data_IF_181887030097
#
_entry.id   IF_181887030097
#
_cell.length_a   1.000
_cell.length_b   1.000
_cell.length_c   1.000
_cell.angle_alpha   90.00
_cell.angle_beta   90.00
_cell.angle_gamma   90.00
#
_symmetry.space_group_name_H-M   'P 1'
#
loop_
_entity.id
_entity.type
_entity.pdbx_description
1 polymer ?
#
# COMPACT_ATOMS: atom_id res chain seq x y z
N UNK A 1 -7.08 -11.74 -4.48
CA UNK A 1 -5.50 -11.89 -3.93
C UNK A 1 -5.58 -10.88 -3.20
N UNK A 2 -4.94 -10.59 -1.57
CA UNK A 2 -4.26 -10.20 -0.82
C UNK A 2 -3.03 -10.02 -1.96
N UNK A 3 -2.26 -8.49 -1.86
CA UNK A 3 -0.81 -8.12 -2.04
C UNK A 3 -0.16 -7.13 -1.40
N UNK A 4 0.48 -7.38 -0.89
CA UNK A 4 1.55 -6.36 0.24
C UNK A 4 2.31 -6.05 -0.42
N UNK A 5 3.30 -4.49 0.06
CA UNK A 5 4.07 -3.86 -0.57
C UNK A 5 5.56 -4.28 -0.34
N UNK A 6 6.19 -4.09 -1.25
CA UNK A 6 7.30 -4.66 -1.08
C UNK A 6 8.16 -3.81 -0.56
N UNK A 7 8.23 -3.33 1.29
CA UNK A 7 9.11 -2.70 1.78
C UNK A 7 10.77 -2.19 1.43
N UNK A 8 11.19 -3.23 1.16
CA UNK A 8 12.38 -2.51 0.73
C UNK A 8 12.32 -1.31 -0.23
N UNK A 9 11.91 -1.35 -1.54
CA UNK A 9 11.85 -0.41 -1.99
C UNK A 9 11.30 1.32 -1.42
N UNK A 10 10.37 0.48 -0.33
CA UNK A 10 9.91 2.32 0.13
C UNK A 10 10.96 2.59 1.36
N UNK A 11 11.45 1.87 1.94
CA UNK A 11 12.70 2.32 2.96
C UNK A 11 14.20 1.71 3.00
N UNK A 12 14.17 0.95 2.30
CA UNK A 12 16.10 0.31 1.74
C UNK A 12 16.04 0.72 0.94
N UNK A 13 15.92 1.16 -0.07
CA UNK A 13 16.17 1.55 -1.26
C UNK A 13 16.12 3.55 -1.38
N UNK A 14 17.63 3.70 -2.12
CA UNK A 14 17.57 5.38 -1.89
C UNK A 14 17.22 5.84 -3.15
N UNK A 15 16.74 7.45 -3.05
CA UNK A 15 15.47 7.92 -4.31
C UNK A 15 14.47 7.14 -4.97
N UNK A 16 14.00 6.23 -4.22
CA UNK A 16 12.90 5.00 -4.70
C UNK A 16 11.48 6.32 -5.29
N UNK A 17 11.39 5.96 -6.70
CA UNK A 17 10.42 7.10 -6.99
C UNK A 17 9.03 7.09 -6.91
N UNK A 18 8.81 6.90 -5.52
CA UNK A 18 6.98 6.98 -4.92
C UNK A 18 6.41 7.67 -5.50
N UNK A 19 6.08 9.06 -6.08
CA UNK A 19 5.48 9.54 -6.86
C UNK A 19 4.98 8.66 -7.81
N UNK A 20 5.65 8.27 -8.45
CA UNK A 20 5.73 7.43 -10.01
C UNK A 20 4.98 6.20 -9.30
N UNK A 21 5.76 5.85 -8.77
CA UNK A 21 4.67 3.98 -8.37
C UNK A 21 3.45 4.55 -7.81
N UNK A 22 2.88 5.05 -6.68
CA UNK A 22 1.35 5.46 -7.03
C UNK A 22 0.31 6.14 -7.79
N UNK A 23 1.42 6.71 -8.75
CA UNK A 23 0.69 7.32 -9.90
C UNK A 23 0.54 6.00 -10.87
N UNK A 24 1.85 5.36 -11.31
CA UNK A 24 1.49 4.28 -12.29
C UNK A 24 -0.02 3.27 -11.85
N UNK A 25 0.93 2.58 -10.48
CA UNK A 25 -0.31 1.83 -9.56
C UNK A 25 -1.98 1.82 -9.75
N UNK A 26 -1.84 3.23 -8.95
CA UNK A 26 -3.36 3.43 -8.97
C UNK A 26 -3.91 3.92 -10.23
N UNK A 27 -3.48 4.39 -10.96
CA UNK A 27 -4.03 4.96 -12.74
C UNK A 27 -4.31 3.43 -13.31
N UNK A 28 -3.61 2.63 -13.13
CA UNK A 28 -3.76 0.92 -13.51
C UNK A 28 -4.79 0.58 -12.93
N UNK A 29 -5.07 0.47 -11.71
CA UNK A 29 -5.90 -0.36 -10.99
C UNK A 29 -7.41 0.61 -11.14
N UNK A 30 -7.21 1.90 -11.27
CA UNK A 30 -8.43 2.53 -11.90
C UNK A 30 -9.46 1.95 -13.13
N UNK A 31 -8.97 1.05 -13.83
CA UNK A 31 -9.29 0.69 -14.79
C UNK A 31 -10.35 -0.19 -14.51
N UNK A 32 -10.15 -1.07 -13.19
CA UNK A 32 -10.73 -2.27 -12.49
C UNK A 32 -11.73 -1.45 -11.60
N UNK A 33 -12.05 -0.41 -11.27
CA UNK A 33 -12.31 0.28 -10.87
C UNK A 33 -14.02 0.82 -10.60
N UNK A 34 -14.68 1.21 -10.34
CA UNK A 34 -15.74 2.55 -10.11
C UNK A 34 -15.88 3.66 -9.57
N UNK A 35 -15.40 3.47 -8.27
CA UNK A 35 -15.57 4.29 -7.00
C UNK A 35 -14.19 4.58 -6.68
N UNK A 36 -14.05 6.03 -6.31
CA UNK A 36 -13.24 6.93 -5.55
C UNK A 36 -13.07 7.52 -4.46
N UNK A 37 -11.90 7.01 -3.32
CA UNK A 37 -12.22 8.28 -2.21
C UNK A 37 -10.32 8.43 -1.87
N UNK A 38 -10.30 9.90 -2.01
CA UNK A 38 -8.44 10.59 -1.06
C UNK A 38 -8.87 11.63 -0.18
N UNK A 39 -8.26 10.81 0.80
CA UNK A 39 -8.23 11.89 1.73
C UNK A 39 -6.58 12.62 2.38
N UNK A 40 -6.60 13.95 2.47
CA UNK A 40 -4.98 13.91 2.71
C UNK A 40 -5.03 13.84 4.41
N UNK A 41 -4.23 13.19 4.77
CA UNK A 41 -4.04 12.84 6.40
C UNK A 41 -2.96 14.19 6.87
N UNK A 42 -1.98 14.59 6.33
CA UNK A 42 -1.20 15.22 6.59
C UNK A 42 -0.98 16.78 5.49
N UNK A 43 -1.34 18.23 5.79
CA UNK A 43 -1.12 19.33 5.31
C UNK A 43 -0.19 20.04 5.30
N UNK A 44 0.10 20.40 3.89
CA UNK A 44 1.09 22.10 3.69
C UNK A 44 0.84 23.28 4.39
N UNK A 45 -0.51 23.04 4.60
CA UNK A 45 -1.06 24.39 5.60
C UNK A 45 -2.19 24.14 6.35
N UNK A 46 -2.12 25.11 7.06
CA UNK A 46 -4.00 24.59 8.37
C UNK A 46 -5.16 25.15 6.92
N UNK A 47 -5.28 24.02 6.19
CA UNK A 47 -6.37 23.44 5.36
C UNK A 47 -6.77 22.39 6.30
N UNK A 48 -7.95 22.43 6.98
CA UNK A 48 -8.00 20.66 7.45
C UNK A 48 -8.15 19.94 6.85
N UNK A 49 -8.52 18.46 7.22
CA UNK A 49 -8.68 17.83 6.19
C UNK A 49 -9.77 17.60 4.84
N UNK A 50 -9.06 17.52 4.05
CA UNK A 50 -9.51 17.34 2.62
C UNK A 50 -10.46 16.28 1.92
N UNK A 51 -10.97 15.80 2.02
CA UNK A 51 -11.66 14.45 1.34
C UNK A 51 -12.28 14.65 -0.35
N UNK A 52 -12.14 13.84 -0.92
CA UNK A 52 -12.63 13.57 -2.01
C UNK A 52 -13.33 12.48 -2.14
N UNK A 53 -14.23 12.13 -2.88
CA UNK A 53 -15.47 10.90 -2.96
C UNK A 53 -16.18 11.12 -4.42
N UNK A 54 -16.00 9.80 -4.95
CA UNK A 54 -16.77 10.57 -6.27
C UNK A 54 -17.01 8.84 -7.10
N UNK A 55 -17.90 8.71 -8.07
CA UNK A 55 -17.66 7.88 -9.17
C UNK A 55 -16.45 7.93 -10.29
N UNK A 56 -15.80 7.15 -10.72
CA UNK A 56 -15.12 7.53 -11.81
C UNK A 56 -15.64 7.10 -13.10
N UNK A 57 -14.95 8.06 -14.19
CA UNK A 57 -15.72 8.04 -15.49
C UNK A 57 -16.09 6.50 -16.21
N UNK A 58 -16.71 6.32 -16.91
CA UNK A 58 -16.76 4.91 -17.51
C UNK A 58 -15.97 4.58 -18.68
N UNK A 59 -15.38 5.91 -19.38
CA UNK A 59 -13.79 5.21 -20.59
C UNK A 59 -12.83 5.47 -19.83
N UNK A 60 -11.52 4.20 -20.09
CA UNK A 60 -10.78 3.95 -19.58
C UNK A 60 -9.85 5.23 -19.36
N UNK A 61 -9.27 6.05 -20.45
CA UNK A 61 -8.82 7.19 -20.33
C UNK A 61 -8.80 8.22 -19.37
N UNK A 62 -10.08 8.30 -19.34
CA UNK A 62 -11.09 9.59 -18.37
C UNK A 62 -10.33 9.17 -16.90
N UNK A 63 -11.01 7.36 -16.64
CA UNK A 63 -10.00 7.06 -15.31
C UNK A 63 -9.08 7.54 -15.19
N UNK A 64 -8.10 6.97 -15.67
CA UNK A 64 -6.45 7.40 -15.36
C UNK A 64 -6.25 8.26 -15.13
N UNK A 65 -6.86 9.56 -15.90
CA UNK A 65 -6.57 10.92 -16.69
C UNK A 65 -7.56 11.55 -14.53
N UNK A 66 -8.76 11.26 -14.40
CA UNK A 66 -9.10 11.79 -12.98
C UNK A 66 -8.28 11.17 -12.14
N UNK A 67 -7.53 9.66 -11.76
CA UNK A 67 -6.94 9.54 -11.09
C UNK A 67 -5.58 9.90 -11.05
N UNK A 68 -4.93 10.48 -12.08
CA UNK A 68 -3.68 11.33 -11.96
C UNK A 68 -3.93 12.83 -11.43
N UNK A 69 -5.16 13.22 -11.65
CA UNK A 69 -5.42 14.61 -11.47
C UNK A 69 -5.41 14.25 -9.67
N UNK A 70 -5.95 13.61 -9.18
CA UNK A 70 -6.48 13.02 -7.40
C UNK A 70 -5.14 13.26 -6.93
N UNK A 71 -4.00 12.11 -7.76
CA UNK A 71 -2.32 11.66 -6.68
C UNK A 71 -2.12 13.11 -7.20
N UNK A 72 -1.98 13.97 -8.30
CA UNK A 72 -1.31 15.33 -8.53
C UNK A 72 -1.62 16.14 -7.27
N UNK A 73 -2.92 16.24 -7.12
CA UNK A 73 -3.68 16.80 -5.89
C UNK A 73 -3.37 16.81 -4.48
N UNK A 74 -3.20 15.01 -4.63
CA UNK A 74 -2.60 14.81 -3.06
C UNK A 74 -1.18 15.01 -2.82
N UNK A 75 0.05 14.86 -3.65
CA UNK A 75 1.37 15.26 -3.65
C UNK A 75 1.45 16.77 -3.44
N UNK A 76 0.23 17.58 -4.37
CA UNK A 76 0.94 18.92 -4.26
C UNK A 76 0.53 19.88 -2.67
N UNK A 77 -0.65 18.79 -2.18
CA UNK A 77 -1.28 19.78 -1.06
C UNK A 77 -0.38 18.90 0.61
N UNK A 78 0.29 17.50 0.06
CA UNK A 78 0.38 16.52 1.42
C UNK A 78 1.90 17.05 1.76
N UNK A 79 2.26 17.11 2.78
CA UNK A 79 3.67 17.28 3.70
C UNK A 79 4.29 16.32 3.32
N UNK A 80 3.79 15.15 3.83
CA UNK A 80 4.68 14.19 3.67
C UNK A 80 3.84 12.79 2.19
N UNK A 81 4.74 12.86 1.09
CA UNK A 81 3.94 12.03 0.07
C UNK A 81 4.05 10.86 0.65
N UNK A 82 4.11 10.06 1.78
CA UNK A 82 3.79 8.89 2.25
C UNK A 82 2.25 8.82 2.49
N UNK A 83 1.75 9.80 3.65
CA UNK A 83 0.92 10.11 4.18
C UNK A 83 -0.60 10.42 3.80
N UNK A 84 -1.84 9.61 3.67
CA UNK A 84 -2.85 9.79 2.94
C UNK A 84 -3.77 8.90 2.78
N UNK A 85 -5.03 8.97 2.50
CA UNK A 85 -5.45 7.81 2.17
C UNK A 85 -6.00 7.79 0.41
N UNK A 86 -5.75 7.19 0.02
CA UNK A 86 -6.19 7.15 -1.67
C UNK A 86 -6.76 5.32 -1.75
N UNK A 87 -8.54 5.45 -1.92
CA UNK A 87 -8.89 4.08 -2.33
C UNK A 87 -9.29 4.13 -3.39
N UNK A 88 -9.40 2.93 -4.39
CA UNK A 88 -10.55 2.59 -5.41
C UNK A 88 -10.67 1.21 -5.22
N UNK A 89 -12.41 0.94 -6.38
CA UNK A 89 -13.21 -0.04 -5.62
C UNK A 89 -14.13 -0.22 -7.12
N UNK A 90 -14.63 -1.11 -7.02
CA UNK A 90 -15.67 -1.64 -8.24
C UNK A 90 -16.77 -1.69 -7.41
N UNK A 91 -17.19 -1.67 -6.51
CA UNK A 91 -18.49 -1.46 -5.31
C UNK A 91 -18.16 0.11 -4.38
N UNK A 92 -19.07 1.35 -4.34
CA UNK A 92 -19.14 2.03 -3.17
C UNK A 92 -18.63 1.71 -2.16
N UNK A 93 -17.71 3.28 -1.38
CA UNK A 93 -17.24 2.75 -0.75
C UNK A 93 -17.62 3.99 0.52
N UNK A 94 -18.55 3.44 0.65
CA UNK A 94 -19.92 4.04 2.10
C UNK A 94 -19.46 3.69 3.07
N UNK A 95 -18.22 2.69 3.24
CA UNK A 95 -18.19 1.85 4.46
C UNK A 95 -16.67 1.04 4.35
N UNK A 96 -15.85 1.79 3.51
CA UNK A 96 -14.57 1.33 3.44
C UNK A 96 -13.56 1.91 5.33
N UNK A 97 -13.38 0.63 5.50
CA UNK A 97 -12.88 0.91 7.12
C UNK A 97 -13.57 0.73 8.09
N UNK A 98 -14.63 -0.31 8.33
CA UNK A 98 -15.26 -0.79 9.28
C UNK A 98 -14.04 -2.32 8.84
N UNK A 99 -14.23 -2.86 10.17
CA UNK A 99 -13.48 -3.81 10.63
C UNK A 99 -13.24 -5.42 10.19
N UNK A 100 -14.52 -5.67 8.71
CA UNK A 100 -15.26 -6.56 8.36
C UNK A 100 -15.49 -6.75 7.06
N UNK A 101 -14.79 -5.68 6.10
CA UNK A 101 -14.77 -5.51 4.63
C UNK A 101 -13.64 -5.98 3.98
N UNK A 102 -13.56 -6.68 3.00
CA UNK A 102 -12.27 -6.76 2.10
C UNK A 102 -11.53 -5.39 1.87
N UNK A 103 -10.48 -5.25 1.51
CA UNK A 103 -9.80 -3.89 0.90
C UNK A 103 -9.93 -3.99 -0.14
N UNK A 104 -10.20 -2.53 -0.34
CA UNK A 104 -10.64 -1.80 -1.98
C UNK A 104 -9.51 -2.43 -2.65
N UNK A 105 -9.70 -2.54 -4.33
CA UNK A 105 -8.63 -3.01 -5.03
C UNK A 105 -6.98 -2.42 -4.74
N UNK A 106 -7.15 -1.11 -4.37
CA UNK A 106 -6.11 -0.10 -4.16
C UNK A 106 -6.71 0.28 -2.94
N UNK A 107 -5.71 0.03 -1.65
CA UNK A 107 -6.40 0.48 -0.48
C UNK A 107 -4.97 1.21 0.03
N UNK A 108 -4.68 2.48 0.24
CA UNK A 108 -3.45 3.23 1.21
C UNK A 108 -4.20 3.99 1.81
N UNK A 109 -4.52 3.54 3.17
CA UNK A 109 -5.13 4.45 3.87
C UNK A 109 -4.74 5.23 5.46
N UNK A 110 -3.45 4.88 5.66
CA UNK A 110 -2.29 5.48 6.23
C UNK A 110 -0.72 5.69 5.41
N UNK A 111 -0.25 5.67 5.50
CA UNK A 111 1.48 5.46 4.85
C UNK A 111 1.59 4.28 3.91
N UNK A 112 3.28 4.16 3.77
CA UNK A 112 3.09 3.63 2.42
C UNK A 112 3.01 1.77 2.91
N UNK A 113 3.24 1.53 4.39
CA UNK A 113 3.48 0.45 4.85
C UNK A 113 2.03 -0.36 4.73
N UNK A 114 0.82 0.67 4.99
CA UNK A 114 -0.37 0.39 4.70
C UNK A 114 -1.17 0.33 3.02
N UNK A 115 -0.18 0.05 2.51
CA UNK A 115 -0.86 0.24 0.97
C UNK A 115 -1.27 -1.50 0.29
N UNK A 116 -1.92 -1.70 0.21
CA UNK A 116 -2.52 -3.03 0.36
C UNK A 116 -3.27 -2.91 -1.57
N UNK A 117 -3.33 -4.25 -2.56
CA UNK A 117 -3.72 -4.59 -3.32
C UNK A 117 -4.88 -5.58 -3.51
N UNK A 118 -6.28 -5.54 -3.86
CA UNK A 118 -6.95 -6.64 -3.39
C UNK A 118 -7.51 -6.62 -5.27
N UNK A 119 -6.46 -7.86 -5.69
CA UNK A 119 -6.35 -7.89 -6.78
C UNK A 119 -6.74 -9.10 -7.36
N UNK A 120 -7.02 -9.57 -8.24
CA UNK A 120 -7.37 -11.45 -8.91
C UNK A 120 -5.68 -11.42 -9.46
N UNK A 121 -5.66 -12.85 -9.91
CA UNK A 121 -3.98 -12.46 -10.01
C UNK A 121 -3.78 -12.15 -11.37
N UNK A 122 -4.57 -12.47 -12.12
CA UNK A 122 -5.34 -11.64 -13.96
C UNK A 122 -4.53 -10.29 -14.06
N UNK A 123 -5.03 -9.57 -13.04
CA UNK A 123 -5.17 -8.00 -12.81
C UNK A 123 -4.09 -7.36 -12.18
N UNK A 124 -3.07 -8.65 -11.25
CA UNK A 124 -1.82 -8.03 -10.79
C UNK A 124 -0.47 -8.46 -12.07
N UNK A 125 -1.38 -9.96 -13.02
CA UNK A 125 0.30 -9.99 -13.99
C UNK A 125 0.23 -9.08 -14.76
N UNK A 126 -1.12 -8.12 -15.19
CA UNK A 126 -1.47 -6.76 -16.44
C UNK A 126 -0.47 -5.52 -15.41
N UNK A 127 -0.92 -5.65 -14.22
CA UNK A 127 -0.15 -4.58 -13.59
C UNK A 127 1.37 -4.14 -13.15
N UNK A 128 1.97 -5.83 -13.08
CA UNK A 128 3.36 -5.33 -13.60
C UNK A 128 4.07 -5.39 -14.72
N UNK A 129 3.15 -5.86 -15.49
CA UNK A 129 3.58 -5.40 -17.07
C UNK A 129 3.64 -4.23 -16.70
N UNK A 130 2.97 -3.26 -16.49
CA UNK A 130 2.46 -1.55 -16.84
C UNK A 130 3.36 -1.29 -15.56
N UNK A 131 4.05 -1.37 -14.87
CA UNK A 131 5.38 -0.76 -13.71
C UNK A 131 7.02 -1.52 -14.85
N UNK A 132 6.90 -2.26 -15.22
CA UNK A 132 8.00 -2.91 -16.24
C UNK A 132 8.08 -1.60 -17.29
N UNK A 133 6.84 -1.44 -18.09
CA UNK A 133 6.61 -0.28 -19.26
C UNK A 133 7.19 1.10 -18.81
N UNK A 134 6.52 0.93 -17.18
CA UNK A 134 6.92 2.91 -16.74
C UNK A 134 8.35 2.62 -16.20
N UNK A 135 9.12 1.76 -16.17
CA UNK A 135 10.44 1.51 -15.45
C UNK A 135 10.09 1.28 -13.99
N UNK A 136 9.52 0.69 -13.51
CA UNK A 136 9.60 0.56 -11.93
C UNK A 136 9.35 -1.20 -11.97
N UNK A 137 9.99 -1.46 -10.63
CA UNK A 137 9.85 -3.09 -10.23
C UNK A 137 8.36 -3.96 -10.62
N UNK A 138 8.87 -5.33 -11.05
CA UNK A 138 7.78 -5.57 -11.17
C UNK A 138 7.14 -6.66 -10.32
N UNK A 139 7.72 -6.41 -8.99
CA UNK A 139 7.61 -6.80 -8.05
C UNK A 139 7.48 -6.11 -6.63
N UNK A 140 6.85 -4.33 -6.99
CA UNK A 140 6.62 -3.45 -5.98
C UNK A 140 5.82 -4.34 -5.24
N UNK A 141 4.93 -5.37 -5.12
CA UNK A 141 4.16 -6.16 -4.25
C UNK A 141 4.71 -7.77 -4.95
N UNK A 142 4.33 -8.38 -3.24
CA UNK A 142 4.30 -9.54 -3.42
C UNK A 142 2.66 -9.96 -2.85
N UNK A 143 2.57 -11.12 -2.92
CA UNK A 143 1.14 -11.93 -2.45
C UNK A 143 1.38 -12.21 -0.89
N UNK A 144 0.39 -11.51 -0.16
CA UNK A 144 0.36 -11.72 1.55
C UNK A 144 0.83 -12.91 2.08
N UNK A 145 0.70 -14.37 1.56
CA UNK A 145 1.56 -15.65 1.41
C UNK A 145 2.66 -16.11 1.48
N UNK A 146 3.98 -14.89 1.17
CA UNK A 146 4.73 -14.60 0.39
C UNK A 146 5.31 -13.80 2.21
N UNK A 147 4.70 -13.20 2.95
CA UNK A 147 5.46 -12.31 3.68
C UNK A 147 6.26 -13.51 4.58
N UNK A 148 7.27 -13.01 5.26
CA UNK A 148 8.24 -13.64 5.98
C UNK A 148 7.91 -13.77 7.33
N UNK A 149 7.08 -14.83 8.50
CA UNK A 149 7.07 -14.69 9.53
C UNK A 149 8.03 -15.36 10.62
N UNK A 150 8.81 -14.61 11.52
CA UNK A 150 10.01 -14.69 12.21
C UNK A 150 9.24 -15.04 13.61
N UNK A 151 9.42 -15.98 14.55
CA UNK A 151 8.78 -16.10 16.12
C UNK A 151 10.20 -15.53 16.75
N UNK A 152 9.55 -14.70 17.18
CA UNK A 152 11.09 -13.80 17.94
C UNK A 152 10.55 -14.70 19.73
N UNK A 153 9.49 -15.14 19.84
CA UNK A 153 9.32 -15.10 21.13
C UNK A 153 10.33 -15.58 22.39
N UNK A 154 10.32 -15.09 23.62
CA UNK A 154 11.58 -15.31 24.43
C UNK A 154 12.86 -15.15 24.07
N UNK A 155 13.31 -14.25 22.82
CA UNK A 155 14.54 -14.10 22.03
C UNK A 155 14.90 -12.67 22.93
N UNK A 156 14.40 -12.35 23.44
CA UNK A 156 14.97 -10.74 24.11
C UNK A 156 15.21 -10.75 25.47
N UNK A 157 15.91 -10.24 26.05
CA UNK A 157 16.20 -10.28 27.23
C UNK A 157 14.83 -9.59 28.55
N UNK A 158 13.95 -8.60 27.69
CA UNK A 158 13.04 -8.23 28.19
C UNK A 158 11.94 -9.66 28.44
N UNK A 159 11.69 -10.09 26.98
CA UNK A 159 10.40 -10.84 26.79
C UNK A 159 10.99 -12.13 27.64
N UNK A 160 12.40 -12.70 28.10
CA UNK A 160 12.77 -14.03 29.14
C UNK A 160 12.38 -13.17 30.40
N UNK A 161 12.32 -11.77 30.90
CA UNK A 161 11.98 -11.41 32.15
C UNK A 161 10.63 -11.53 32.16
N UNK A 162 9.59 -10.87 31.53
CA UNK A 162 8.52 -10.93 31.25
C UNK A 162 7.72 -12.37 31.57
N UNK A 163 8.23 -13.46 30.59
CA UNK A 163 8.18 -14.99 30.91
C UNK A 163 7.77 -15.35 32.31
N UNK A 164 9.13 -15.30 32.44
CA UNK A 164 9.34 -15.60 34.41
C UNK A 164 8.21 -14.94 35.01
N UNK A 165 7.39 -13.35 34.61
CA UNK A 165 6.58 -13.50 35.74
C UNK A 165 5.19 -13.77 35.30
N UNK A 166 5.04 -14.82 34.37
CA UNK A 166 3.80 -15.52 34.18
C UNK A 166 3.31 -14.72 32.24
N UNK A 167 3.41 -13.33 31.70
CA UNK A 167 3.37 -12.68 30.79
C UNK A 167 4.02 -13.62 29.44
N UNK A 168 3.15 -14.21 28.61
CA UNK A 168 3.67 -14.23 27.17
C UNK A 168 3.71 -13.40 26.08
N UNK A 169 5.30 -13.01 26.24
CA UNK A 169 5.85 -11.86 25.39
C UNK A 169 6.12 -12.93 24.24
N UNK A 170 4.78 -12.80 23.37
CA UNK A 170 4.69 -12.94 21.98
C UNK A 170 5.46 -11.96 20.77
N UNK A 171 6.52 -12.08 20.35
CA UNK A 171 6.89 -11.61 19.33
C UNK A 171 7.09 -11.83 17.76
N UNK A 172 6.08 -11.24 16.75
CA UNK A 172 6.74 -11.48 15.41
C UNK A 172 7.34 -10.56 15.24
N UNK A 173 8.46 -11.10 14.27
CA UNK A 173 8.68 -9.77 13.29
C UNK A 173 8.90 -10.50 11.97
N UNK A 174 8.34 -9.56 11.45
CA UNK A 174 7.10 -9.99 9.43
C UNK A 174 8.63 -9.16 8.42
N UNK A 175 9.05 -10.08 7.57
CA UNK A 175 9.90 -9.25 6.20
C UNK A 175 9.07 -9.21 5.12
N UNK A 176 9.27 -9.04 4.44
CA UNK A 176 9.00 -8.66 2.88
C UNK A 176 10.60 -9.61 2.35
N UNK A 177 9.52 -10.43 1.02
CA UNK A 177 10.63 -11.20 0.83
C UNK A 177 12.56 -10.61 0.23
N UNK A 178 12.39 -9.19 -0.37
CA UNK A 178 13.50 -8.75 -0.65
C UNK A 178 14.29 -8.41 0.72
N UNK A 179 13.03 -7.91 1.75
CA UNK A 179 13.94 -7.77 3.31
C UNK A 179 14.72 -8.71 3.54
N UNK A 180 13.91 -9.68 3.75
CA UNK A 180 14.75 -11.42 4.06
C UNK A 180 15.87 -11.60 3.31
N UNK A 181 16.22 -11.57 2.15
CA UNK A 181 17.13 -12.07 1.68
C UNK A 181 18.64 -11.32 1.39
N UNK A 182 18.08 -9.67 1.26
CA UNK A 182 19.00 -9.10 2.04
C UNK A 182 19.67 -9.07 3.25
N UNK A 183 18.77 -9.37 4.78
CA UNK A 183 19.51 -9.85 5.83
C UNK A 183 19.89 -10.69 5.84
N UNK A 184 19.42 -12.22 5.17
CA UNK A 184 19.76 -13.11 5.02
C UNK A 184 20.36 -13.77 3.40
N UNK A 185 21.58 -13.47 2.97
CA UNK A 185 22.23 -13.73 1.75
C UNK A 185 22.15 -14.88 1.17
N UNK A 186 22.06 -15.85 2.10
CA UNK A 186 22.50 -17.70 2.14
C UNK A 186 20.95 -18.18 2.22
N UNK A 187 20.31 -17.54 1.97
CA UNK A 187 18.47 -18.72 2.65
C UNK A 187 18.49 -18.33 0.81
#
# INVERSE_FOLDING_TARGET
MIYLPELYYFFDTKNFPLRKAVKVTSGAVSLWCDYYRAELINTKKVLGKKLRVGELPKRKGEKIKLVSQVTDWIFKLSDCDELFTLLLNDKPLNNVGKQKQKPAKFDHHDDTCCWILNLTEKEFKQLQQIWKDNNLPEDLFYQEEEAIHIDQTGKSFLAKTLNKMGFEAISEKIYTPKQWRKENPSA
#
